data_IF_421990242605
#
_entry.id   IF_421990242605
#
_cell.length_a   1.000
_cell.length_b   1.000
_cell.length_c   1.000
_cell.angle_alpha   90.00
_cell.angle_beta   90.00
_cell.angle_gamma   90.00
#
_symmetry.space_group_name_H-M   'P 1'
#
loop_
_entity.id
_entity.type
_entity.pdbx_description
1 polymer ?
#
# COMPACT_ATOMS: atom_id res chain seq x y z
N UNK A 1 25.87 -49.35 6.59
CA UNK A 1 25.71 -50.41 7.31
C UNK A 1 24.43 -51.28 6.34
N UNK A 2 24.45 -52.04 5.33
CA UNK A 2 23.08 -52.83 4.89
C UNK A 2 23.26 -54.05 5.18
N UNK A 3 22.13 -54.10 6.23
CA UNK A 3 21.87 -55.45 7.19
C UNK A 3 21.40 -56.39 6.06
N UNK A 4 22.15 -57.26 5.61
CA UNK A 4 21.38 -58.22 4.27
C UNK A 4 20.83 -59.21 5.43
N UNK A 5 19.75 -59.88 5.28
CA UNK A 5 19.06 -60.84 5.55
C UNK A 5 17.54 -60.24 6.69
N UNK A 6 17.30 -58.79 6.73
CA UNK A 6 16.02 -58.57 7.40
C UNK A 6 14.79 -57.44 6.91
N UNK A 7 14.97 -58.33 5.46
CA UNK A 7 14.15 -58.03 4.57
C UNK A 7 12.49 -57.94 5.15
N UNK A 8 12.28 -59.25 5.83
CA UNK A 8 11.18 -59.71 6.98
C UNK A 8 10.65 -59.01 8.27
N UNK A 9 11.45 -58.40 8.66
CA UNK A 9 12.03 -57.46 9.91
C UNK A 9 11.63 -55.79 9.41
N UNK A 10 11.60 -55.36 7.63
CA UNK A 10 11.05 -54.09 7.53
C UNK A 10 9.58 -54.33 7.38
N UNK A 11 8.60 -54.45 8.48
CA UNK A 11 6.93 -53.90 8.49
C UNK A 11 6.89 -52.50 8.65
N UNK A 12 6.36 -51.92 7.77
CA UNK A 12 5.67 -50.86 7.77
C UNK A 12 4.68 -50.58 8.68
N UNK A 13 5.33 -49.00 9.41
CA UNK A 13 4.90 -48.99 10.77
C UNK A 13 3.27 -48.56 10.23
N UNK A 14 2.38 -48.81 10.92
CA UNK A 14 1.14 -48.27 11.06
C UNK A 14 0.92 -47.13 11.36
N UNK A 15 0.79 -45.83 10.84
CA UNK A 15 1.06 -44.38 11.01
C UNK A 15 -0.06 -43.75 11.31
N UNK A 16 -1.48 -44.83 11.42
CA UNK A 16 -2.51 -44.83 11.96
C UNK A 16 -3.24 -45.18 13.49
N UNK A 17 -2.18 -46.20 13.30
CA UNK A 17 -1.95 -46.78 14.92
C UNK A 17 -1.98 -45.56 16.22
N UNK A 18 -2.88 -45.81 16.73
CA UNK A 18 -3.35 -45.10 17.86
C UNK A 18 -2.05 -45.84 18.86
N UNK A 19 -1.20 -44.69 19.41
CA UNK A 19 -0.19 -44.56 20.40
C UNK A 19 -0.35 -44.07 21.29
N UNK A 20 -0.50 -44.11 22.75
CA UNK A 20 -0.47 -43.31 24.01
C UNK A 20 0.65 -43.55 24.80
N UNK A 21 1.54 -42.43 25.32
CA UNK A 21 2.56 -42.41 26.12
C UNK A 21 1.62 -42.21 27.45
N UNK A 22 1.78 -42.76 28.55
CA UNK A 22 1.44 -43.00 29.61
C UNK A 22 2.02 -41.84 30.38
N UNK A 23 0.93 -41.76 31.32
CA UNK A 23 1.47 -40.65 32.60
C UNK A 23 3.02 -40.77 32.74
N UNK A 24 3.73 -39.32 33.02
CA UNK A 24 4.81 -39.47 33.69
C UNK A 24 5.50 -39.18 32.39
N UNK A 25 5.52 -39.56 30.84
CA UNK A 25 5.96 -39.72 29.93
C UNK A 25 6.15 -38.65 28.66
N UNK A 26 5.31 -37.38 29.18
CA UNK A 26 4.96 -36.46 28.27
C UNK A 26 5.76 -35.21 29.58
N UNK A 27 5.49 -34.51 29.15
CA UNK A 27 6.51 -32.47 29.48
C UNK A 27 5.66 -32.78 31.02
N UNK A 28 6.43 -32.05 32.26
CA UNK A 28 5.78 -32.16 33.28
C UNK A 28 5.54 -30.57 33.94
N UNK A 29 4.54 -30.45 34.13
CA UNK A 29 3.71 -29.20 34.64
C UNK A 29 4.09 -29.15 36.16
N UNK A 30 4.56 -27.76 36.52
CA UNK A 30 5.40 -27.26 37.23
C UNK A 30 4.54 -26.22 37.55
N UNK A 31 4.46 -25.99 39.06
CA UNK A 31 3.19 -24.60 39.54
C UNK A 31 4.24 -24.12 40.70
N UNK A 32 4.82 -23.00 41.01
CA UNK A 32 5.53 -22.28 42.06
C UNK A 32 6.91 -23.46 42.40
N UNK A 33 7.75 -24.30 41.95
CA UNK A 33 8.66 -25.08 41.93
C UNK A 33 7.88 -26.58 42.27
N UNK A 34 6.62 -26.87 42.41
CA UNK A 34 6.16 -28.17 42.51
C UNK A 34 5.32 -28.98 41.76
N UNK A 35 5.62 -30.15 41.49
CA UNK A 35 4.73 -30.66 40.47
C UNK A 35 3.63 -31.06 40.54
N UNK A 36 2.71 -29.79 39.50
CA UNK A 36 1.62 -29.95 39.70
C UNK A 36 0.74 -30.99 39.02
N UNK A 37 1.28 -31.38 37.72
CA UNK A 37 0.67 -32.62 37.09
C UNK A 37 1.83 -33.19 35.92
N UNK A 38 1.84 -34.65 36.02
CA UNK A 38 2.16 -35.56 35.04
C UNK A 38 1.27 -35.15 34.21
N UNK A 39 1.76 -35.41 32.17
CA UNK A 39 0.94 -35.41 31.83
C UNK A 39 1.02 -36.16 30.96
N UNK A 40 0.03 -37.12 30.34
CA UNK A 40 -0.20 -38.36 28.88
C UNK A 40 -0.49 -37.34 27.82
N UNK A 41 0.25 -38.03 26.79
CA UNK A 41 0.06 -37.81 25.47
C UNK A 41 -1.05 -39.10 24.84
N UNK A 42 -1.62 -38.99 23.67
CA UNK A 42 -2.77 -39.84 22.98
C UNK A 42 -2.62 -39.92 21.85
N UNK A 43 -2.16 -39.96 20.69
CA UNK A 43 -1.86 -39.89 19.24
C UNK A 43 -1.81 -40.71 18.50
N UNK A 44 -1.08 -40.64 17.27
CA UNK A 44 -1.03 -41.75 16.44
C UNK A 44 0.40 -41.79 16.00
N UNK A 45 1.07 -43.42 15.50
CA UNK A 45 2.35 -43.40 15.58
C UNK A 45 2.74 -42.31 14.09
N UNK A 46 2.02 -42.16 13.33
CA UNK A 46 2.10 -41.30 12.33
C UNK A 46 2.56 -39.54 12.97
N UNK A 47 1.99 -38.81 13.41
CA UNK A 47 1.92 -37.86 13.92
C UNK A 47 4.00 -37.44 15.03
N UNK A 48 3.77 -38.50 15.90
CA UNK A 48 5.03 -38.74 16.37
C UNK A 48 5.68 -38.72 15.56
N UNK A 49 5.97 -39.68 14.88
CA UNK A 49 7.07 -39.88 13.60
C UNK A 49 7.36 -38.56 12.65
N UNK A 50 6.54 -37.66 12.34
CA UNK A 50 6.39 -37.01 11.41
C UNK A 50 6.80 -35.79 12.40
N UNK A 51 6.49 -35.72 13.75
CA UNK A 51 6.95 -34.60 14.53
C UNK A 51 5.73 -33.18 14.18
N UNK A 52 4.52 -33.63 14.15
CA UNK A 52 3.38 -32.80 14.16
C UNK A 52 2.76 -32.67 15.58
N UNK A 53 2.30 -31.15 15.89
CA UNK A 53 2.06 -31.08 17.15
C UNK A 53 0.94 -31.92 17.77
N UNK A 54 0.80 -32.14 19.09
CA UNK A 54 0.35 -32.96 19.91
C UNK A 54 -0.13 -32.40 20.35
N UNK A 55 -1.38 -33.12 21.01
CA UNK A 55 -2.04 -32.42 22.93
C UNK A 55 -1.33 -33.31 23.65
N UNK A 56 -0.97 -32.70 24.52
CA UNK A 56 -0.55 -33.50 26.13
C UNK A 56 -1.72 -33.69 27.01
N UNK A 57 -2.10 -34.13 27.78
CA UNK A 57 -3.10 -33.51 28.78
C UNK A 57 -2.75 -34.29 30.28
N UNK A 58 -2.83 -33.22 31.45
CA UNK A 58 -2.78 -33.60 32.90
C UNK A 58 -3.19 -34.47 32.93
N UNK A 59 -2.83 -35.68 33.90
CA UNK A 59 -3.10 -36.90 34.21
C UNK A 59 -3.97 -37.01 35.68
N UNK A 60 -3.64 -35.50 36.60
CA UNK A 60 -4.28 -35.14 37.67
C UNK A 60 -5.48 -33.95 37.40
N UNK A 61 -6.35 -34.13 37.92
CA UNK A 61 -7.07 -33.25 37.57
C UNK A 61 -6.65 -31.43 37.99
N UNK A 62 -7.74 -30.45 37.37
CA UNK A 62 -7.50 -29.44 37.38
C UNK A 62 -6.76 -28.71 38.53
N UNK A 63 -5.63 -27.91 38.09
CA UNK A 63 -4.37 -27.13 39.18
C UNK A 63 -5.79 -26.37 39.72
N UNK A 64 -5.29 -25.77 41.18
CA UNK A 64 -6.02 -24.80 41.45
C UNK A 64 -5.02 -24.09 41.89
N UNK A 65 -5.30 -22.33 41.25
CA UNK A 65 -4.14 -21.07 41.66
C UNK A 65 -5.38 -20.55 42.50
N UNK A 66 -4.59 -19.61 43.32
CA UNK A 66 -5.10 -18.49 43.92
C UNK A 66 -5.01 -17.31 43.50
N UNK A 67 -5.52 -16.13 43.76
CA UNK A 67 -5.44 -14.86 43.22
C UNK A 67 -3.86 -14.32 43.84
N UNK A 68 -2.82 -13.66 42.65
CA UNK A 68 -1.95 -13.49 42.67
C UNK A 68 -0.69 -13.83 41.82
N UNK A 69 0.67 -13.51 41.99
CA UNK A 69 1.57 -14.08 41.07
C UNK A 69 2.11 -15.80 41.23
N UNK A 70 2.09 -16.33 39.98
CA UNK A 70 2.10 -17.98 40.16
C UNK A 70 2.95 -17.97 38.52
N UNK A 71 3.99 -18.83 39.16
CA UNK A 71 4.96 -19.50 38.06
C UNK A 71 4.73 -20.54 37.77
N UNK A 72 4.67 -20.48 36.53
CA UNK A 72 4.16 -21.78 35.86
C UNK A 72 5.35 -22.20 34.76
N UNK A 73 5.78 -23.31 34.87
CA UNK A 73 6.83 -24.42 33.95
C UNK A 73 6.63 -25.65 33.68
N UNK A 74 6.54 -25.57 32.11
CA UNK A 74 6.42 -26.86 31.81
C UNK A 74 7.69 -27.59 31.44
N UNK A 75 8.02 -28.54 31.83
CA UNK A 75 9.42 -29.14 31.25
C UNK A 75 9.36 -29.94 30.07
N UNK A 76 10.01 -29.76 28.78
CA UNK A 76 10.03 -30.82 27.56
C UNK A 76 10.47 -31.79 28.55
N UNK A 77 10.67 -33.40 27.96
CA UNK A 77 11.14 -34.56 27.78
C UNK A 77 12.47 -34.54 26.38
N UNK A 78 12.82 -35.50 26.74
CA UNK A 78 13.75 -36.32 25.49
C UNK A 78 13.15 -36.27 24.41
N UNK A 79 11.80 -36.75 24.42
CA UNK A 79 11.22 -37.22 23.13
C UNK A 79 10.26 -35.95 23.08
N UNK A 80 9.49 -34.95 23.90
CA UNK A 80 9.08 -34.11 23.35
C UNK A 80 8.84 -32.60 24.01
N UNK A 81 8.89 -31.75 23.20
CA UNK A 81 9.28 -30.46 23.36
C UNK A 81 7.74 -29.11 23.41
N UNK A 82 7.76 -29.02 24.51
CA UNK A 82 6.54 -27.55 24.14
C UNK A 82 6.53 -26.65 23.33
N UNK A 83 5.80 -26.28 22.83
CA UNK A 83 5.48 -25.38 22.09
C UNK A 83 4.43 -24.49 22.36
N UNK A 84 3.42 -25.02 23.28
CA UNK A 84 2.54 -24.13 23.79
C UNK A 84 1.97 -24.51 24.49
N UNK A 85 1.25 -23.48 25.84
CA UNK A 85 1.06 -24.21 26.74
C UNK A 85 -0.44 -23.12 26.96
N UNK A 86 -1.46 -23.87 26.84
CA UNK A 86 -3.23 -23.65 27.24
C UNK A 86 -3.56 -23.30 28.97
N UNK A 87 -4.03 -22.63 29.48
CA UNK A 87 -4.42 -22.47 30.74
C UNK A 87 -6.00 -22.28 30.74
N UNK A 88 -6.82 -22.84 30.79
CA UNK A 88 -7.66 -23.28 30.40
C UNK A 88 -8.90 -23.55 31.76
N UNK A 89 -9.74 -22.40 31.97
CA UNK A 89 -10.60 -22.75 33.50
C UNK A 89 -11.35 -23.80 33.15
N UNK A 90 -11.83 -24.51 34.06
CA UNK A 90 -12.87 -25.85 33.98
C UNK A 90 -14.24 -25.11 33.51
N UNK A 91 -14.73 -25.54 32.85
CA UNK A 91 -15.70 -25.66 32.03
C UNK A 91 -16.39 -24.04 31.01
N UNK A 92 -14.60 -23.44 30.49
CA UNK A 92 -14.47 -23.01 29.61
C UNK A 92 -14.51 -23.91 28.66
N UNK A 93 -15.45 -23.69 27.47
CA UNK A 93 -15.48 -23.92 26.42
C UNK A 93 -15.45 -22.60 24.91
N UNK A 94 -14.23 -22.48 24.50
CA UNK A 94 -13.99 -21.59 23.69
C UNK A 94 -14.75 -22.19 22.52
N UNK A 95 -16.34 -22.14 22.28
CA UNK A 95 -16.87 -22.30 21.55
C UNK A 95 -16.74 -21.00 19.72
N UNK A 96 -16.03 -20.93 18.88
CA UNK A 96 -15.88 -20.28 17.96
C UNK A 96 -16.02 -20.88 16.95
N UNK A 97 -17.77 -20.46 16.65
CA UNK A 97 -18.32 -21.53 15.91
C UNK A 97 -18.26 -20.43 14.90
N UNK A 98 -17.28 -20.43 13.83
CA UNK A 98 -17.44 -19.68 12.72
C UNK A 98 -18.35 -20.91 11.56
N UNK A 99 -19.61 -19.68 10.99
CA UNK A 99 -20.10 -19.85 10.29
C UNK A 99 -20.36 -18.61 9.07
N UNK A 100 -20.06 -19.15 7.47
CA UNK A 100 -19.71 -18.69 6.70
C UNK A 100 -20.77 -17.82 6.06
N UNK A 101 -21.28 -16.36 5.84
CA UNK A 101 -22.37 -15.52 4.95
C UNK A 101 -22.58 -16.16 4.09
N UNK A 102 -23.82 -15.98 3.68
CA UNK A 102 -23.93 -16.04 1.92
C UNK A 102 -23.80 -15.40 1.14
N UNK A 103 -22.57 -15.28 0.33
CA UNK A 103 -21.97 -14.27 -0.47
C UNK A 103 -22.98 -13.93 -1.96
N UNK A 104 -23.93 -12.54 -1.51
CA UNK A 104 -24.55 -12.30 -2.97
C UNK A 104 -24.04 -11.33 -4.48
N UNK A 105 -22.73 -10.67 -3.92
CA UNK A 105 -22.39 -9.98 -5.01
C UNK A 105 -20.68 -9.87 -4.36
N UNK A 106 -19.56 -9.94 -5.03
CA UNK A 106 -18.22 -9.48 -4.77
C UNK A 106 -17.44 -8.98 -6.06
N UNK A 107 -17.17 -7.78 -5.79
CA UNK A 107 -16.43 -6.50 -6.16
C UNK A 107 -14.73 -6.09 -6.12
N UNK A 108 -14.19 -5.45 -6.76
CA UNK A 108 -13.26 -4.70 -6.15
C UNK A 108 -13.51 -3.51 -4.71
N UNK A 109 -14.48 -3.16 -5.10
CA UNK A 109 -14.59 -1.87 -4.50
C UNK A 109 -15.98 -2.20 -3.72
N UNK A 110 -17.26 -3.14 -4.00
CA UNK A 110 -18.11 -3.42 -3.31
C UNK A 110 -18.52 -5.04 -3.18
N UNK A 111 -19.22 -5.12 -1.92
CA UNK A 111 -18.96 -6.30 -1.62
C UNK A 111 -20.53 -6.41 -1.14
N UNK A 112 -21.41 -7.46 -1.12
CA UNK A 112 -22.44 -8.00 -0.45
C UNK A 112 -22.59 -9.41 -0.07
N UNK A 113 -23.37 -9.36 1.44
CA UNK A 113 -23.51 -10.67 1.81
C UNK A 113 -24.38 -10.96 2.66
N UNK A 114 -25.76 -12.29 2.72
CA UNK A 114 -26.74 -12.34 3.88
C UNK A 114 -26.03 -13.40 4.61
N UNK A 115 -26.17 -12.46 5.73
CA UNK A 115 -25.78 -12.88 7.22
C UNK A 115 -27.71 -13.51 7.86
N UNK A 116 -27.26 -14.74 8.14
CA UNK A 116 -28.33 -15.52 9.16
C UNK A 116 -28.17 -14.50 10.51
N UNK A 117 -29.61 -14.86 10.93
CA UNK A 117 -29.87 -14.47 12.20
C UNK A 117 -28.72 -15.38 13.59
N UNK A 118 -29.05 -14.78 14.46
CA UNK A 118 -27.99 -15.35 15.78
C UNK A 118 -28.75 -14.72 16.79
N UNK A 119 -29.15 -15.33 17.94
CA UNK A 119 -28.99 -14.48 19.09
C UNK A 119 -27.85 -13.94 20.58
N UNK A 120 -26.75 -14.46 19.31
CA UNK A 120 -25.16 -14.13 20.12
C UNK A 120 -24.82 -13.01 19.32
N UNK A 121 -24.14 -11.94 19.46
CA UNK A 121 -23.26 -10.96 19.58
C UNK A 121 -22.17 -11.66 18.13
N UNK A 122 -22.07 -11.24 17.24
CA UNK A 122 -21.14 -11.90 16.20
C UNK A 122 -19.77 -11.04 15.53
N UNK A 123 -18.89 -11.39 14.81
CA UNK A 123 -17.96 -10.76 13.55
C UNK A 123 -18.38 -10.92 12.53
N UNK A 124 -17.88 -9.98 11.66
CA UNK A 124 -17.71 -10.53 10.48
C UNK A 124 -16.93 -10.28 10.12
N UNK A 125 -15.59 -11.51 10.17
CA UNK A 125 -14.52 -11.64 9.64
C UNK A 125 -14.10 -11.34 8.00
N UNK A 126 -13.01 -10.46 7.45
CA UNK A 126 -13.07 -10.27 6.12
C UNK A 126 -11.62 -10.31 6.44
N UNK A 127 -10.70 -11.82 5.93
CA UNK A 127 -9.46 -12.36 5.79
C UNK A 127 -8.74 -11.58 4.72
N UNK A 128 -8.95 -10.17 4.95
CA UNK A 128 -7.99 -9.29 4.75
C UNK A 128 -6.98 -8.26 5.33
N UNK A 129 -5.95 -7.35 5.03
CA UNK A 129 -5.29 -7.14 6.21
C UNK A 129 -6.08 -5.27 5.94
N UNK A 130 -6.43 -4.72 7.36
CA UNK A 130 -7.38 -3.59 7.81
C UNK A 130 -6.70 -2.58 6.91
N UNK A 131 -8.12 -1.90 6.49
CA UNK A 131 -8.05 -0.71 5.33
C UNK A 131 -9.22 -0.06 5.85
N UNK A 132 -9.17 1.71 6.59
CA UNK A 132 -9.83 2.48 6.91
C UNK A 132 -10.77 3.08 5.56
N UNK A 133 -10.82 2.78 4.33
CA UNK A 133 -11.14 3.16 3.37
C UNK A 133 -12.34 2.11 3.57
N UNK A 134 -12.28 0.73 4.11
CA UNK A 134 -13.50 -0.11 3.74
C UNK A 134 -14.74 0.56 4.96
N UNK A 135 -16.39 0.48 4.76
CA UNK A 135 -17.24 0.88 5.41
C UNK A 135 -18.38 -0.78 5.18
N UNK A 136 -19.02 -1.09 6.73
CA UNK A 136 -20.04 -2.13 6.06
C UNK A 136 -21.20 -1.62 6.77
N UNK A 137 -22.41 -1.60 6.35
CA UNK A 137 -23.75 -1.46 6.75
C UNK A 137 -24.58 -2.70 6.95
N UNK A 138 -25.29 -3.09 7.33
CA UNK A 138 -26.45 -3.66 7.40
C UNK A 138 -27.71 -3.32 7.38
N UNK A 139 -28.68 -3.48 6.38
CA UNK A 139 -29.60 -2.72 6.07
C UNK A 139 -29.50 -1.49 6.13
N UNK A 140 -28.72 -0.28 6.20
CA UNK A 140 -28.22 1.02 6.28
C UNK A 140 -28.17 1.67 7.55
N UNK A 141 -27.92 0.65 8.41
CA UNK A 141 -26.74 0.90 9.48
C UNK A 141 -25.42 0.69 9.31
N UNK A 142 -24.50 1.65 9.46
CA UNK A 142 -23.09 1.40 9.30
C UNK A 142 -23.05 0.39 10.96
N UNK A 143 -21.96 -0.65 10.56
CA UNK A 143 -21.34 -1.62 11.57
C UNK A 143 -19.67 -0.85 11.88
N UNK A 144 -20.16 -1.05 13.24
CA UNK A 144 -18.59 -0.47 13.50
C UNK A 144 -17.41 -1.62 13.61
N UNK A 145 -16.52 -0.70 13.23
CA UNK A 145 -15.19 -1.74 12.92
C UNK A 145 -14.38 -2.23 13.55
N UNK A 146 -13.72 -3.30 13.62
CA UNK A 146 -12.67 -3.95 14.47
C UNK A 146 -11.80 -4.43 13.70
N UNK A 147 -10.62 -4.98 14.28
CA UNK A 147 -9.27 -5.60 13.59
C UNK A 147 -9.25 -6.90 14.58
N UNK A 148 -9.49 -7.74 13.82
CA UNK A 148 -9.49 -9.51 14.09
C UNK A 148 -8.19 -10.14 14.12
N UNK A 149 -7.47 -10.97 15.33
CA UNK A 149 -6.40 -11.33 15.45
C UNK A 149 -5.47 -10.78 15.27
N UNK A 150 -5.47 -8.84 15.15
CA UNK A 150 -4.12 -8.00 15.30
C UNK A 150 -3.92 -7.60 13.64
N UNK A 151 -4.86 -8.43 12.79
CA UNK A 151 -4.16 -7.88 11.50
C UNK A 151 -5.58 -8.10 10.22
N UNK A 152 -6.56 -8.55 10.62
CA UNK A 152 -7.86 -9.19 9.73
C UNK A 152 -8.77 -7.47 10.12
N UNK A 153 -9.43 -7.64 8.70
CA UNK A 153 -10.21 -6.81 8.73
C UNK A 153 -11.85 -7.26 9.45
N UNK A 154 -12.35 -6.61 10.38
CA UNK A 154 -13.80 -7.20 10.28
C UNK A 154 -15.02 -6.01 11.10
N UNK A 155 -16.46 -6.44 11.36
CA UNK A 155 -17.13 -5.68 11.70
C UNK A 155 -18.41 -6.23 12.88
N UNK A 156 -18.61 -5.44 13.79
CA UNK A 156 -19.48 -6.09 14.97
C UNK A 156 -20.87 -6.40 14.33
N UNK A 157 -21.51 -7.01 14.52
CA UNK A 157 -22.87 -7.73 13.87
C UNK A 157 -23.74 -7.74 15.45
N UNK A 158 -24.74 -7.05 15.54
CA UNK A 158 -25.30 -6.88 16.74
C UNK A 158 -26.44 -8.59 16.91
N UNK A 159 -26.41 -8.74 18.48
CA UNK A 159 -27.59 -10.08 18.69
C UNK A 159 -28.90 -9.39 17.55
N UNK A 160 -28.85 -10.50 17.29
CA UNK A 160 -30.17 -10.53 16.75
C UNK A 160 -30.27 -10.40 15.24
N UNK A 161 -28.77 -9.87 14.76
CA UNK A 161 -28.71 -9.16 13.30
C UNK A 161 -28.93 -10.33 12.32
N UNK A 162 -29.71 -10.21 11.56
CA UNK A 162 -30.11 -11.01 10.17
C UNK A 162 -30.36 -9.53 8.96
N UNK A 163 -30.14 -10.06 7.78
CA UNK A 163 -30.32 -9.51 6.76
C UNK A 163 -28.71 -8.99 5.41
N UNK A 164 -28.82 -8.57 4.96
CA UNK A 164 -27.77 -8.01 3.85
C UNK A 164 -26.79 -6.95 3.89
N UNK A 165 -25.48 -7.73 4.85
CA UNK A 165 -24.36 -6.48 4.90
C UNK A 165 -24.02 -6.45 3.29
N UNK A 166 -23.95 -5.17 3.48
CA UNK A 166 -23.47 -4.14 2.17
C UNK A 166 -21.84 -3.66 2.82
N UNK A 167 -20.73 -3.72 1.95
CA UNK A 167 -19.51 -2.96 2.33
C UNK A 167 -19.24 -2.25 0.98
N UNK A 168 -18.72 -1.48 1.29
CA UNK A 168 -18.06 -0.30 0.08
C UNK A 168 -16.87 0.16 0.62
N UNK A 169 -15.95 0.15 -0.70
CA UNK A 169 -14.69 1.07 -0.26
C UNK A 169 -15.05 2.43 -0.95
N UNK A 170 -15.83 3.45 -0.13
CA UNK A 170 -15.99 5.03 -0.90
C UNK A 170 -14.64 5.40 -0.98
N UNK A 171 -13.60 5.83 -1.16
CA UNK A 171 -12.41 6.36 -1.77
C UNK A 171 -12.06 5.87 -3.28
N UNK A 172 -12.62 5.05 -3.60
CA UNK A 172 -12.34 4.28 -5.13
C UNK A 172 -12.96 5.60 -5.79
N UNK A 173 -14.54 5.84 -5.81
CA UNK A 173 -15.29 7.00 -6.49
C UNK A 173 -14.58 8.51 -7.13
N UNK A 174 -13.55 8.67 -6.18
CA UNK A 174 -12.87 9.75 -5.95
C UNK A 174 -11.21 9.40 -7.09
N UNK A 175 -11.04 8.13 -6.82
CA UNK A 175 -9.53 7.86 -7.61
C UNK A 175 -10.45 7.56 -8.95
N UNK A 176 -11.28 7.22 -9.06
CA UNK A 176 -11.79 6.51 -10.88
C UNK A 176 -12.04 8.04 -11.38
N UNK A 177 -12.78 8.83 -10.38
CA UNK A 177 -13.18 10.35 -11.26
C UNK A 177 -11.57 10.85 -11.45
N UNK A 178 -10.61 11.33 -10.03
CA UNK A 178 -9.68 11.48 -10.61
C UNK A 178 -9.03 10.94 -12.12
N UNK A 179 -8.74 10.15 -12.50
CA UNK A 179 -8.33 9.32 -13.46
C UNK A 179 -8.59 9.84 -14.67
N UNK A 180 -10.38 9.43 -14.46
CA UNK A 180 -11.08 10.25 -15.64
C UNK A 180 -11.20 11.10 -16.15
N UNK A 181 -11.03 12.62 -15.46
CA UNK A 181 -10.60 14.05 -15.73
C UNK A 181 -9.39 14.26 -15.85
N UNK A 182 -7.88 13.58 -15.25
CA UNK A 182 -6.96 13.39 -15.65
C UNK A 182 -6.47 13.18 -16.97
N UNK A 183 -7.06 11.86 -17.45
CA UNK A 183 -7.08 11.48 -18.78
C UNK A 183 -7.68 12.40 -19.87
N UNK A 184 -8.45 13.31 -19.91
CA UNK A 184 -9.22 13.60 -20.04
C UNK A 184 -8.75 15.00 -20.56
N UNK A 185 -8.05 15.55 -19.49
CA UNK A 185 -6.96 16.49 -19.52
C UNK A 185 -6.08 16.38 -20.38
N UNK A 186 -5.27 15.59 -20.50
CA UNK A 186 -4.10 14.68 -21.15
C UNK A 186 -4.77 14.64 -22.65
N UNK A 187 -6.01 14.68 -22.78
CA UNK A 187 -6.60 14.32 -24.24
C UNK A 187 -6.59 15.44 -24.64
N UNK A 188 -6.89 16.89 -24.14
CA UNK A 188 -7.04 18.00 -24.19
C UNK A 188 -5.89 18.62 -24.66
N UNK A 189 -4.92 18.37 -24.15
CA UNK A 189 -3.78 18.63 -24.15
C UNK A 189 -3.00 18.28 -25.52
N UNK A 190 -3.36 16.68 -25.86
CA UNK A 190 -2.81 16.09 -27.03
C UNK A 190 -3.32 16.82 -28.37
N UNK A 191 -5.03 17.16 -28.09
CA UNK A 191 -5.50 17.76 -29.26
C UNK A 191 -5.18 18.98 -29.68
N UNK A 192 -4.61 19.81 -28.25
CA UNK A 192 -4.43 21.44 -28.98
C UNK A 192 -2.81 21.16 -29.08
N UNK A 193 -2.49 20.80 -29.06
CA UNK A 193 -0.48 20.35 -29.58
C UNK A 193 -0.62 19.69 -30.51
N UNK A 194 -1.59 19.17 -31.12
CA UNK A 194 -1.76 18.46 -33.07
C UNK A 194 -2.79 19.29 -33.65
N UNK A 195 -3.18 20.16 -33.00
CA UNK A 195 -4.18 21.08 -33.84
C UNK A 195 -3.11 22.27 -34.59
N UNK A 196 -3.09 22.36 -35.65
CA UNK A 196 -2.18 22.42 -36.60
C UNK A 196 -2.82 24.44 -36.11
N UNK A 197 -1.65 24.82 -35.68
CA UNK A 197 -1.78 26.88 -36.22
C UNK A 197 -2.26 27.01 -37.02
N UNK A 198 -3.43 26.95 -38.42
CA UNK A 198 -3.44 27.55 -39.36
C UNK A 198 -3.55 28.54 -39.20
N UNK A 199 -2.34 29.71 -38.70
CA UNK A 199 -2.03 31.17 -39.08
C UNK A 199 -1.43 30.74 -40.53
N UNK A 200 -1.77 31.10 -41.40
CA UNK A 200 -1.96 31.72 -42.83
C UNK A 200 -0.25 31.50 -42.86
N UNK A 201 0.67 30.69 -44.14
CA UNK A 201 1.26 31.31 -44.99
C UNK A 201 0.66 31.83 -45.88
N UNK A 202 1.17 33.47 -45.60
CA UNK A 202 0.52 34.45 -46.46
C UNK A 202 1.60 36.10 -45.71
N UNK A 203 2.66 35.87 -46.11
CA UNK A 203 3.18 36.96 -45.83
C UNK A 203 4.64 37.22 -44.40
N UNK A 204 5.60 36.99 -45.02
CA UNK A 204 6.80 36.88 -44.08
C UNK A 204 7.02 38.01 -43.43
N UNK A 205 6.29 38.80 -43.24
CA UNK A 205 6.19 40.79 -42.56
C UNK A 205 5.38 40.57 -41.39
N UNK A 206 4.38 39.27 -40.92
CA UNK A 206 3.61 38.73 -40.13
C UNK A 206 4.22 38.24 -38.88
N UNK A 207 5.80 37.54 -39.04
CA UNK A 207 6.56 37.25 -38.06
C UNK A 207 6.48 38.30 -36.28
N UNK A 208 6.92 39.58 -36.89
CA UNK A 208 6.98 40.08 -35.75
C UNK A 208 5.38 40.82 -35.40
N UNK A 209 4.04 40.17 -35.41
CA UNK A 209 2.35 40.65 -35.20
C UNK A 209 2.57 39.65 -34.33
N UNK A 210 2.89 38.63 -34.47
CA UNK A 210 2.54 36.78 -33.43
C UNK A 210 3.85 37.22 -32.28
N UNK A 211 4.37 38.01 -31.74
CA UNK A 211 5.36 38.12 -31.08
C UNK A 211 4.26 38.84 -29.64
N UNK A 212 2.68 38.87 -29.69
CA UNK A 212 2.43 39.94 -28.85
C UNK A 212 0.99 39.18 -27.90
N UNK A 213 1.32 37.51 -28.08
CA UNK A 213 0.41 36.56 -26.90
C UNK A 213 0.95 36.88 -25.69
N UNK A 214 0.40 38.16 -25.16
CA UNK A 214 0.94 38.37 -23.62
C UNK A 214 1.67 37.22 -22.68
N UNK A 215 3.00 36.99 -22.51
CA UNK A 215 3.50 36.04 -21.98
C UNK A 215 2.66 35.83 -20.14
N UNK A 216 1.96 36.79 -20.08
CA UNK A 216 1.29 36.34 -18.68
C UNK A 216 0.13 35.64 -19.09
N UNK A 217 -0.30 35.37 -20.22
CA UNK A 217 -1.81 34.32 -20.49
C UNK A 217 -0.87 32.76 -20.16
N UNK A 218 0.15 32.45 -21.09
CA UNK A 218 0.81 31.58 -20.64
C UNK A 218 1.50 30.98 -19.73
N UNK A 219 1.83 31.73 -19.09
CA UNK A 219 2.22 31.83 -17.74
C UNK A 219 0.94 31.23 -16.49
N UNK A 220 -0.12 31.85 -17.23
CA UNK A 220 -1.05 32.00 -16.08
C UNK A 220 -1.98 30.59 -16.70
N UNK A 221 -2.08 30.20 -17.94
CA UNK A 221 -2.44 28.74 -18.03
C UNK A 221 -1.92 27.78 -17.53
N UNK A 222 -0.22 27.73 -17.79
CA UNK A 222 0.51 26.84 -16.91
C UNK A 222 0.36 26.95 -15.52
N UNK A 223 0.49 28.05 -15.11
CA UNK A 223 0.19 27.80 -13.48
C UNK A 223 -1.39 27.17 -12.88
N UNK A 224 -2.25 27.62 -13.74
CA UNK A 224 -3.83 26.77 -13.38
C UNK A 224 -3.31 25.18 -13.89
N UNK A 225 -2.90 24.99 -14.53
CA UNK A 225 -2.43 23.44 -14.80
C UNK A 225 -1.91 22.87 -13.65
N UNK A 226 -0.96 23.51 -13.24
CA UNK A 226 -0.34 22.87 -11.86
C UNK A 226 -0.82 23.51 -10.82
N UNK A 227 -1.53 23.88 -10.67
CA UNK A 227 -2.92 23.69 -9.56
C UNK A 227 -3.78 22.82 -9.93
N UNK A 228 -4.24 22.46 -10.99
CA UNK A 228 -5.43 21.77 -11.51
C UNK A 228 -4.88 20.01 -10.73
N UNK A 229 -4.02 20.22 -11.17
CA UNK A 229 -2.97 18.75 -11.09
C UNK A 229 -2.45 18.04 -9.93
N UNK A 230 -2.06 19.37 -9.45
CA UNK A 230 -1.41 19.51 -7.90
C UNK A 230 -1.85 19.67 -6.93
N UNK A 231 -3.25 20.44 -7.35
CA UNK A 231 -4.23 20.52 -6.11
C UNK A 231 -3.48 21.74 -5.06
N UNK A 232 -3.75 21.77 -3.26
CA UNK A 232 -3.11 22.70 -3.02
C UNK A 232 -1.86 22.56 -2.62
N UNK A 233 -1.23 21.65 -3.18
CA UNK A 233 0.43 21.56 -3.34
C UNK A 233 1.09 22.08 -4.43
N UNK A 234 0.29 22.30 -6.03
CA UNK A 234 0.42 22.98 -6.96
C UNK A 234 0.20 24.07 -6.28
N UNK A 235 -0.29 24.78 -5.56
CA UNK A 235 -0.74 25.60 -5.66
C UNK A 235 0.01 26.74 -4.46
N UNK A 236 0.68 25.88 -4.19
CA UNK A 236 2.04 26.22 -2.81
C UNK A 236 3.15 26.57 -3.80
N UNK A 237 3.63 25.90 -4.80
CA UNK A 237 4.63 25.74 -6.20
C UNK A 237 4.54 27.16 -6.50
N UNK A 238 3.55 26.97 -7.21
CA UNK A 238 3.03 28.66 -8.05
C UNK A 238 3.37 29.70 -6.74
N UNK A 239 3.28 29.73 -5.81
CA UNK A 239 3.12 30.94 -5.12
C UNK A 239 4.03 31.07 -4.99
N UNK A 240 5.35 30.49 -4.95
CA UNK A 240 6.84 30.13 -4.12
C UNK A 240 7.43 30.57 -5.45
N UNK A 241 7.08 30.31 -6.82
CA UNK A 241 7.84 30.55 -8.22
C UNK A 241 7.36 31.55 -8.12
N UNK A 242 6.07 32.51 -7.72
CA UNK A 242 5.51 33.90 -8.20
C UNK A 242 6.54 34.45 -6.98
N UNK A 243 6.79 34.18 -5.87
CA UNK A 243 7.35 35.06 -4.75
C UNK A 243 8.89 35.07 -5.25
N UNK A 244 9.28 34.01 -5.58
CA UNK A 244 10.72 34.06 -5.95
C UNK A 244 10.99 34.77 -6.77
N UNK A 245 10.01 34.75 -8.33
CA UNK A 245 10.84 36.04 -9.22
C UNK A 245 10.36 37.61 -9.08
N UNK A 246 9.52 37.75 -7.92
CA UNK A 246 9.65 39.18 -7.24
C UNK A 246 10.46 39.57 -6.45
N UNK A 247 10.92 38.41 -5.64
CA UNK A 247 12.03 39.23 -4.51
C UNK A 247 13.13 38.97 -5.07
N UNK A 248 13.79 37.86 -6.41
CA UNK A 248 14.97 37.82 -6.84
C UNK A 248 15.19 38.68 -7.96
N UNK A 249 16.06 39.70 -7.79
CA UNK A 249 16.38 40.50 -9.03
C UNK A 249 17.54 40.43 -10.09
N UNK A 250 18.68 38.73 -9.54
CA UNK A 250 19.62 38.30 -9.86
C UNK A 250 19.29 37.31 -10.88
N UNK A 251 19.50 37.38 -12.19
CA UNK A 251 18.74 36.41 -12.88
C UNK A 251 19.55 34.61 -12.87
N UNK A 252 20.84 35.41 -12.36
CA UNK A 252 21.79 33.69 -11.31
C UNK A 252 20.53 33.03 -10.17
N UNK A 253 19.72 33.63 -9.72
CA UNK A 253 19.27 33.26 -8.19
C UNK A 253 17.72 32.44 -9.08
N UNK A 254 17.48 32.95 -9.81
CA UNK A 254 16.43 32.38 -10.98
C UNK A 254 16.77 31.35 -11.70
N UNK A 255 18.13 31.43 -12.02
CA UNK A 255 18.08 29.69 -12.75
C UNK A 255 18.34 28.84 -11.96
N UNK A 256 18.47 28.87 -10.78
CA UNK A 256 19.02 28.14 -9.47
C UNK A 256 17.75 27.58 -9.00
N UNK A 257 16.66 28.01 -8.59
CA UNK A 257 15.23 27.74 -8.23
C UNK A 257 14.90 26.59 -9.28
N UNK A 258 15.02 26.74 -10.67
CA UNK A 258 14.85 26.48 -11.90
C UNK A 258 15.85 25.02 -11.95
N UNK A 259 16.72 25.15 -11.70
CA UNK A 259 17.52 23.79 -12.24
C UNK A 259 17.24 23.31 -11.38
N UNK A 260 17.43 23.17 -10.14
CA UNK A 260 17.76 22.40 -8.75
C UNK A 260 16.58 21.74 -8.88
N UNK A 261 15.19 21.89 -9.01
CA UNK A 261 13.99 20.74 -9.06
C UNK A 261 14.35 20.08 -10.48
N UNK A 262 14.48 20.51 -11.53
CA UNK A 262 15.14 20.07 -12.78
C UNK A 262 16.21 18.75 -12.55
N UNK A 263 17.35 19.00 -11.83
CA UNK A 263 18.39 18.01 -11.36
C UNK A 263 18.31 16.86 -10.77
N UNK A 264 17.13 17.22 -9.65
CA UNK A 264 16.37 16.34 -8.79
C UNK A 264 15.79 15.38 -9.55
N UNK A 265 14.72 15.80 -10.53
CA UNK A 265 13.96 14.75 -11.17
C UNK A 265 14.76 14.18 -12.40
N UNK A 266 15.70 14.52 -12.41
CA UNK A 266 16.91 13.44 -13.41
C UNK A 266 17.47 12.72 -12.52
N UNK A 267 17.96 12.91 -11.60
CA UNK A 267 18.84 11.90 -11.10
C UNK A 267 17.76 10.56 -10.49
N UNK A 268 16.45 11.09 -10.19
CA UNK A 268 15.31 9.61 -9.80
C UNK A 268 15.15 8.90 -11.11
N UNK A 269 15.21 9.60 -12.24
CA UNK A 269 14.77 7.89 -14.03
C UNK A 269 15.85 7.57 -14.21
N UNK A 270 17.12 7.92 -13.31
CA UNK A 270 18.63 7.27 -13.97
C UNK A 270 18.79 6.30 -12.97
N UNK A 271 18.49 6.68 -11.52
CA UNK A 271 18.65 6.05 -10.44
C UNK A 271 17.91 4.55 -10.68
N UNK A 272 18.66 3.39 -10.30
CA UNK A 272 18.15 2.03 -10.39
C UNK A 272 17.05 1.83 -9.43
N UNK A 273 16.22 1.70 -9.78
CA UNK A 273 14.75 1.31 -8.91
C UNK A 273 15.33 0.21 -7.41
N UNK A 274 15.67 0.48 -6.15
CA UNK A 274 15.42 -0.64 -5.32
C UNK A 274 13.92 -1.03 -4.81
N UNK A 275 13.79 -2.12 -5.60
CA UNK A 275 12.33 -2.59 -5.08
C UNK A 275 11.59 -2.81 -3.78
N UNK A 276 12.36 -2.13 -2.83
CA UNK A 276 12.20 -2.37 -1.25
C UNK A 276 12.00 -1.24 -0.34
N UNK A 277 11.99 0.07 -1.41
CA UNK A 277 11.45 1.35 -0.54
C UNK A 277 10.17 1.89 -0.72
N UNK A 278 9.02 1.74 0.25
CA UNK A 278 8.09 2.29 0.01
C UNK A 278 7.98 3.64 -0.32
N UNK A 279 7.87 4.19 -1.73
CA UNK A 279 8.31 5.61 -2.11
C UNK A 279 6.81 6.19 -1.82
N UNK A 280 6.96 7.17 -0.71
CA UNK A 280 5.42 7.47 -0.66
C UNK A 280 5.45 8.78 -2.01
N UNK A 281 3.79 8.20 -2.20
CA UNK A 281 3.37 8.67 -3.34
C UNK A 281 3.46 9.96 -3.43
N UNK A 282 3.61 11.15 -2.65
CA UNK A 282 4.26 12.79 -2.95
C UNK A 282 5.32 12.85 -3.73
N UNK A 283 6.50 11.97 -3.49
CA UNK A 283 7.87 11.90 -4.61
C UNK A 283 7.31 11.90 -5.92
N UNK A 284 6.42 10.77 -6.65
CA UNK A 284 5.99 10.63 -7.64
C UNK A 284 5.47 11.87 -8.43
N UNK A 285 4.45 12.72 -7.29
CA UNK A 285 3.96 13.52 -7.45
C UNK A 285 5.14 14.89 -8.07
N UNK A 286 6.07 15.15 -6.94
CA UNK A 286 7.26 15.95 -7.61
C UNK A 286 7.82 16.21 -8.57
N UNK A 287 7.73 14.56 -8.73
CA UNK A 287 8.88 14.72 -10.39
C UNK A 287 7.44 15.03 -11.47
N UNK A 288 6.79 14.67 -11.24
CA UNK A 288 5.42 15.27 -12.31
C UNK A 288 5.62 16.42 -12.27
N UNK A 289 6.02 17.37 -11.07
CA UNK A 289 5.54 19.09 -11.07
C UNK A 289 7.20 19.64 -11.68
N UNK A 290 8.12 18.59 -11.32
CA UNK A 290 9.54 18.79 -12.07
C UNK A 290 9.60 19.23 -14.12
N UNK A 291 8.64 18.19 -14.29
CA UNK A 291 8.76 17.93 -15.54
C UNK A 291 7.80 18.99 -16.06
N UNK A 292 6.70 20.08 -15.31
CA UNK A 292 6.05 20.76 -15.80
C UNK A 292 5.87 21.85 -15.82
N UNK A 293 7.52 22.27 -14.65
CA UNK A 293 8.33 23.67 -14.90
C UNK A 293 9.50 23.42 -16.06
N UNK A 294 9.85 22.25 -16.13
CA UNK A 294 10.98 22.58 -17.07
C UNK A 294 10.30 22.75 -18.91
N UNK A 295 9.42 22.16 -19.10
CA UNK A 295 8.32 22.35 -20.31
C UNK A 295 8.78 24.02 -20.43
N UNK A 296 8.13 24.54 -19.43
CA UNK A 296 7.02 25.75 -19.45
C UNK A 296 8.55 26.84 -20.02
N UNK A 297 9.85 26.34 -19.33
CA UNK A 297 10.83 27.26 -19.10
C UNK A 297 11.31 26.90 -20.61
N UNK A 298 11.84 25.89 -21.05
CA UNK A 298 12.59 25.31 -22.47
C UNK A 298 11.15 26.29 -23.81
N UNK A 299 10.16 26.24 -23.22
CA UNK A 299 9.38 27.15 -24.31
C UNK A 299 9.73 28.37 -24.28
N UNK A 300 9.64 29.11 -22.69
CA UNK A 300 10.26 30.65 -22.61
C UNK A 300 11.43 30.70 -23.40
N UNK A 301 12.45 29.71 -22.99
CA UNK A 301 13.61 30.30 -23.25
C UNK A 301 14.10 29.83 -24.86
N UNK A 302 12.99 29.42 -25.98
CA UNK A 302 13.66 29.13 -27.16
C UNK A 302 13.31 30.25 -27.90
N UNK A 303 13.21 31.58 -27.37
CA UNK A 303 12.87 33.22 -27.49
C UNK A 303 14.31 33.13 -27.58
N UNK A 304 15.29 32.86 -26.45
CA UNK A 304 16.57 33.67 -26.37
C UNK A 304 18.01 33.33 -27.59
N UNK A 305 17.68 32.31 -28.21
CA UNK A 305 18.87 31.80 -28.81
C UNK A 305 18.93 32.45 -30.68
N UNK A 306 18.29 33.49 -30.92
CA UNK A 306 18.42 34.58 -32.01
C UNK A 306 19.27 35.39 -32.27
N UNK A 307 19.95 35.79 -30.63
CA UNK A 307 20.39 37.09 -30.61
C UNK A 307 21.62 36.95 -30.96
N UNK A 308 22.39 35.35 -31.10
CA UNK A 308 23.48 35.85 -31.65
C UNK A 308 24.35 35.27 -33.16
N UNK A 309 23.63 35.57 -33.60
CA UNK A 309 23.96 35.17 -35.51
C UNK A 309 23.78 36.19 -36.07
N UNK A 310 22.80 37.64 -35.62
CA UNK A 310 22.88 38.94 -36.05
C UNK A 310 24.49 40.04 -36.19
N UNK A 311 25.35 39.40 -35.72
CA UNK A 311 26.76 39.94 -35.59
C UNK A 311 27.86 39.79 -36.72
N UNK A 312 26.91 38.71 -37.60
CA UNK A 312 28.35 38.76 -38.37
C UNK A 312 28.54 39.41 -39.86
N UNK A 313 27.16 39.60 -39.92
CA UNK A 313 27.11 40.30 -41.48
C UNK A 313 27.09 41.69 -41.74
N UNK A 314 27.60 42.23 -40.48
CA UNK A 314 28.23 43.99 -40.64
C UNK A 314 29.04 44.12 -40.92
N UNK A 315 30.54 43.91 -41.28
CA UNK A 315 31.59 44.14 -41.67
C UNK A 315 32.18 43.85 -43.02
N UNK A 316 31.01 42.77 -43.91
CA UNK A 316 31.57 42.46 -45.20
C UNK A 316 30.80 43.77 -46.26
N UNK A 317 30.14 44.73 -45.90
CA UNK A 317 29.35 46.13 -46.74
C UNK A 317 30.18 47.39 -46.19
N UNK A 318 30.98 47.11 -45.56
CA UNK A 318 31.76 48.73 -45.36
C UNK A 318 33.29 48.55 -46.06
N UNK A 319 33.70 47.67 -46.84
CA UNK A 319 34.78 47.18 -47.86
C UNK A 319 34.61 47.69 -49.54
N UNK A 320 33.45 47.45 -49.87
CA UNK A 320 32.79 47.94 -50.97
C UNK A 320 32.15 49.46 -51.33
N UNK A 321 32.69 50.03 -50.76
CA UNK A 321 32.65 51.62 -50.72
C UNK A 321 33.23 52.39 -50.92
N UNK A 322 34.38 52.19 -50.63
CA UNK A 322 36.08 53.04 -50.73
C UNK A 322 36.78 52.95 -52.09
N UNK A 323 36.27 52.79 -53.14
CA UNK A 323 37.04 51.98 -54.76
C UNK A 323 36.03 52.52 -55.85
N UNK A 324 35.09 53.50 -55.26
CA UNK A 324 34.89 54.37 -57.03
C UNK A 324 34.95 55.63 -56.61
#
# INVERSE_FOLDING_TARGET
MVLRGAADLNVAVDRTSRTELPCGTGPVLEVDGTVASDTRVVSTAGDLLLGHSIVASGCTGPVTLTAGEHRIRVRSTDALVVEQVDLLPPGVTLPVRASSPTVTSWTATDRSMDIRYSAEQRILELSQNVNAGWTASLDGVELEPVTVDGWRQGWMLPAGATGTVLMSYPPARLATGGLVAGGATALLLLILLATPTTRRQRNSMALAALSHRDPAFGAAVAGIAVIVVGGWIGLAAVAIGLASLRLSRNSSRQALVVSLPLVLGIAEVVAPWPATLEVPVWLAWASALGWLAAVSIAAAGGLGGRWLMSGADGTAQREQRSLE
#
